data_IF_198037824725
#
_entry.id   IF_198037824725
#
_cell.length_a   1.000
_cell.length_b   1.000
_cell.length_c   1.000
_cell.angle_alpha   90.00
_cell.angle_beta   90.00
_cell.angle_gamma   90.00
#
_symmetry.space_group_name_H-M   'P 1'
#
loop_
_entity.id
_entity.type
_entity.pdbx_description
1 polymer ?
#
# COMPACT_ATOMS: atom_id res chain seq x y z
N UNK A 1 24.65 43.27 -65.61
CA UNK A 1 23.31 43.46 -65.92
C UNK A 1 22.84 42.94 -64.32
N UNK A 2 21.93 44.05 -63.92
CA UNK A 2 20.97 44.49 -62.93
C UNK A 2 21.00 43.33 -61.78
N UNK A 3 20.45 43.61 -60.53
CA UNK A 3 20.45 45.17 -59.69
C UNK A 3 20.27 45.26 -58.24
N UNK A 4 20.88 46.31 -57.49
CA UNK A 4 20.47 46.54 -56.43
C UNK A 4 19.07 46.59 -55.80
N UNK A 5 18.82 46.81 -54.07
CA UNK A 5 18.98 48.09 -53.18
C UNK A 5 19.32 47.95 -52.08
N UNK A 6 20.00 49.38 -51.84
CA UNK A 6 20.30 50.06 -50.32
C UNK A 6 19.14 50.35 -49.53
N UNK A 7 19.93 50.85 -48.49
CA UNK A 7 18.65 51.48 -47.92
C UNK A 7 19.63 52.57 -46.87
N UNK A 8 19.38 53.79 -46.96
CA UNK A 8 20.26 55.02 -46.32
C UNK A 8 19.60 55.51 -44.72
N UNK A 9 20.61 55.91 -44.22
CA UNK A 9 20.44 56.63 -42.48
C UNK A 9 19.45 57.45 -42.62
N UNK A 10 18.72 58.28 -41.52
CA UNK A 10 19.03 58.87 -40.42
C UNK A 10 18.15 59.39 -39.66
N UNK A 11 18.49 60.26 -38.22
CA UNK A 11 17.43 61.02 -37.37
C UNK A 11 17.63 60.87 -35.84
N UNK A 12 18.75 61.66 -35.88
CA UNK A 12 18.18 61.73 -34.22
C UNK A 12 17.90 63.08 -34.08
N UNK A 13 17.08 63.09 -33.16
CA UNK A 13 16.79 64.28 -32.31
C UNK A 13 16.13 64.51 -30.69
N UNK A 14 17.12 65.26 -29.80
CA UNK A 14 16.86 65.53 -28.40
C UNK A 14 16.14 66.68 -28.22
N UNK A 15 14.91 66.23 -27.00
CA UNK A 15 14.64 67.36 -26.30
C UNK A 15 14.20 66.73 -24.91
N UNK A 16 15.36 67.96 -23.78
CA UNK A 16 15.39 67.59 -22.80
C UNK A 16 13.88 68.76 -22.37
N UNK A 17 13.63 67.85 -20.49
CA UNK A 17 13.09 68.91 -19.21
C UNK A 17 13.09 67.87 -18.46
N UNK A 18 14.38 68.29 -17.24
CA UNK A 18 14.23 67.50 -16.00
C UNK A 18 13.90 68.69 -15.09
N UNK A 19 12.91 68.77 -14.42
CA UNK A 19 13.13 69.40 -13.22
C UNK A 19 13.15 68.56 -11.59
N UNK A 20 14.10 68.87 -10.60
CA UNK A 20 14.10 68.91 -9.72
C UNK A 20 14.13 67.87 -8.64
N UNK A 21 14.68 66.99 -7.58
CA UNK A 21 15.02 66.53 -6.70
C UNK A 21 15.52 67.38 -5.59
N UNK A 22 14.20 67.26 -4.55
CA UNK A 22 15.25 67.92 -2.84
C UNK A 22 14.88 66.71 -2.13
N UNK A 23 15.99 66.50 -1.64
CA UNK A 23 15.81 65.34 -0.48
C UNK A 23 15.31 65.97 0.81
N UNK A 24 14.49 64.79 1.35
CA UNK A 24 14.31 64.38 2.65
C UNK A 24 14.43 62.80 3.09
N UNK A 25 15.57 62.92 3.69
CA UNK A 25 15.51 61.67 4.21
C UNK A 25 15.38 61.36 5.24
N UNK A 26 14.08 60.04 5.37
CA UNK A 26 13.89 59.28 6.56
C UNK A 26 13.82 57.66 6.37
N UNK A 27 15.05 57.25 6.64
CA UNK A 27 15.46 55.59 7.07
C UNK A 27 14.04 54.36 7.54
N UNK A 28 13.23 54.02 6.55
CA UNK A 28 12.59 52.55 7.07
C UNK A 28 13.31 51.24 6.69
N UNK A 29 13.74 51.18 7.67
CA UNK A 29 14.31 49.74 7.84
C UNK A 29 12.92 48.64 6.96
N UNK A 30 12.93 48.12 5.54
CA UNK A 30 12.22 46.88 5.64
C UNK A 30 12.82 46.14 6.15
N UNK A 31 11.89 45.65 7.24
CA UNK A 31 12.15 44.25 7.92
C UNK A 31 11.03 43.60 6.92
N UNK A 32 11.86 42.86 6.23
CA UNK A 32 11.71 41.59 5.61
C UNK A 32 11.09 40.63 6.89
N UNK A 33 9.77 40.76 6.42
CA UNK A 33 9.40 39.48 7.32
C UNK A 33 8.83 38.30 6.57
N UNK A 34 9.91 37.49 6.33
CA UNK A 34 9.84 36.27 6.17
C UNK A 34 8.54 35.62 6.99
N UNK A 35 7.41 35.16 6.43
CA UNK A 35 6.27 34.09 6.94
C UNK A 35 6.79 33.30 6.62
N UNK A 36 7.81 32.42 7.64
CA UNK A 36 7.98 31.20 7.80
C UNK A 36 6.36 30.67 8.44
N UNK A 37 5.80 29.86 7.29
CA UNK A 37 4.69 29.33 7.68
C UNK A 37 5.01 27.73 8.50
N UNK A 38 5.19 28.05 9.76
CA UNK A 38 5.72 26.93 10.25
C UNK A 38 4.15 26.46 10.26
N UNK A 39 3.65 25.56 9.27
CA UNK A 39 2.60 24.46 9.25
C UNK A 39 3.27 23.15 9.87
N UNK A 40 3.04 24.00 11.38
CA UNK A 40 3.10 22.34 11.95
C UNK A 40 1.80 21.56 11.99
N UNK A 41 2.49 20.68 11.17
CA UNK A 41 1.07 19.57 11.35
C UNK A 41 0.71 19.24 12.60
N UNK A 42 -0.47 20.08 12.58
CA UNK A 42 -1.47 20.16 14.10
C UNK A 42 -1.86 18.23 13.78
N UNK A 43 -1.55 17.54 14.41
CA UNK A 43 -2.10 16.49 14.65
C UNK A 43 -3.43 16.36 15.18
N UNK A 44 -4.01 15.88 14.06
CA UNK A 44 -5.28 16.37 14.05
C UNK A 44 -6.34 15.55 15.22
N UNK A 45 -6.94 15.82 16.42
CA UNK A 45 -7.86 15.75 17.00
C UNK A 45 -8.98 14.41 16.96
N UNK A 46 -8.49 13.02 17.33
CA UNK A 46 -9.13 11.79 16.72
C UNK A 46 -10.34 12.06 16.72
N UNK A 47 -11.18 11.86 15.50
CA UNK A 47 -12.51 12.06 15.57
C UNK A 47 -13.30 10.70 16.03
N UNK A 48 -14.63 11.05 16.25
CA UNK A 48 -15.73 9.84 17.23
C UNK A 48 -15.39 8.50 16.12
N UNK A 49 -15.19 8.33 15.02
CA UNK A 49 -15.36 7.40 13.66
C UNK A 49 -14.18 6.65 13.77
N UNK A 50 -13.02 7.87 13.88
CA UNK A 50 -11.33 7.24 14.41
C UNK A 50 -11.51 6.50 15.77
N UNK A 51 -12.50 6.80 16.64
CA UNK A 51 -12.04 6.08 17.89
C UNK A 51 -13.16 5.24 18.03
N UNK A 52 -13.72 4.98 16.98
CA UNK A 52 -14.84 3.30 16.73
C UNK A 52 -14.30 2.26 16.28
N UNK A 53 -13.18 2.06 16.10
CA UNK A 53 -12.65 0.91 16.29
C UNK A 53 -11.83 0.44 17.68
N UNK A 54 -12.31 -0.50 18.02
CA UNK A 54 -11.85 -0.76 18.94
C UNK A 54 -10.00 -1.22 19.15
N UNK A 55 -9.13 -0.98 20.32
CA UNK A 55 -7.65 -1.27 20.46
C UNK A 55 -7.64 -2.85 19.62
N UNK A 56 -6.37 -3.09 18.89
CA UNK A 56 -6.29 -4.59 19.00
C UNK A 56 -5.03 -4.59 19.05
N UNK A 57 -4.69 -5.90 19.62
CA UNK A 57 -3.78 -6.62 20.53
C UNK A 57 -2.77 -7.24 18.99
N UNK A 58 -3.35 -7.71 18.26
CA UNK A 58 -2.98 -8.20 17.29
C UNK A 58 -3.53 -8.56 15.67
N UNK A 59 -3.27 -8.03 14.88
CA UNK A 59 -3.66 -8.17 13.15
C UNK A 59 -2.89 -8.63 12.38
N UNK A 60 -3.80 -9.72 11.63
CA UNK A 60 -2.92 -10.28 10.94
C UNK A 60 -3.84 -10.03 9.23
N UNK A 61 -2.86 -9.95 8.64
CA UNK A 61 -3.27 -9.56 7.01
C UNK A 61 -2.61 -10.53 6.18
N UNK A 62 -3.46 -11.56 5.70
CA UNK A 62 -3.23 -12.34 4.43
C UNK A 62 -3.62 -11.89 3.21
N UNK A 63 -2.42 -11.83 2.20
CA UNK A 63 -2.62 -11.29 0.65
C UNK A 63 -2.70 -12.36 -0.20
N UNK A 64 -3.49 -12.49 -1.32
CA UNK A 64 -3.47 -13.11 -1.84
C UNK A 64 -3.45 -12.05 -3.47
N UNK A 65 -2.83 -13.02 -4.25
CA UNK A 65 -2.74 -12.19 -6.19
C UNK A 65 -3.62 -12.47 -6.87
N UNK A 66 -4.32 -11.07 -7.31
CA UNK A 66 -4.42 -11.04 -9.01
C UNK A 66 -5.79 -12.08 -9.11
N UNK A 67 -7.09 -11.73 -8.32
CA UNK A 67 -8.56 -12.34 -8.75
C UNK A 67 -9.07 -11.07 -8.36
N UNK A 68 -10.54 -10.78 -9.50
CA UNK A 68 -11.74 -10.24 -9.22
C UNK A 68 -12.73 -10.86 -7.43
N UNK A 69 -13.41 -10.03 -7.10
CA UNK A 69 -14.25 -10.46 -6.57
C UNK A 69 -15.01 -11.53 -6.74
N UNK A 70 -15.66 -11.88 -8.15
CA UNK A 70 -16.49 -12.55 -8.84
C UNK A 70 -15.41 -13.74 -9.08
N UNK A 71 -14.48 -13.77 -9.43
CA UNK A 71 -13.57 -15.17 -9.20
C UNK A 71 -13.48 -16.37 -7.78
N UNK A 72 -13.46 -15.34 -6.86
CA UNK A 72 -13.41 -16.03 -5.63
C UNK A 72 -15.37 -15.86 -5.15
N UNK A 73 -15.84 -14.88 -4.56
CA UNK A 73 -17.15 -15.09 -4.01
C UNK A 73 -18.06 -15.76 -4.92
N UNK A 74 -18.39 -17.01 -4.33
CA UNK A 74 -19.51 -17.99 -5.46
C UNK A 74 -18.39 -18.90 -5.67
N UNK A 75 -17.17 -19.32 -6.00
CA UNK A 75 -16.38 -19.95 -6.83
C UNK A 75 -16.47 -21.51 -5.81
N UNK A 76 -16.59 -22.75 -6.84
CA UNK A 76 -17.01 -23.56 -6.17
C UNK A 76 -15.41 -24.34 -5.91
N UNK A 77 -14.07 -23.51 -6.14
CA UNK A 77 -12.89 -24.11 -6.25
C UNK A 77 -12.15 -23.03 -5.24
N UNK A 78 -13.05 -22.26 -4.09
CA UNK A 78 -12.67 -21.57 -3.32
C UNK A 78 -13.78 -21.83 -2.13
N UNK A 79 -14.29 -23.14 -1.89
CA UNK A 79 -15.19 -23.46 -0.65
C UNK A 79 -14.75 -22.76 0.71
N UNK A 80 -13.48 -22.97 0.98
CA UNK A 80 -12.90 -22.13 2.52
C UNK A 80 -13.43 -20.88 2.91
N UNK A 81 -12.60 -20.18 1.56
CA UNK A 81 -12.84 -18.75 1.76
C UNK A 81 -14.41 -18.30 1.80
N UNK A 82 -15.19 -19.16 0.77
CA UNK A 82 -16.71 -18.71 0.51
C UNK A 82 -17.79 -19.32 2.07
N UNK A 83 -16.58 -20.05 2.64
CA UNK A 83 -17.48 -20.42 3.88
C UNK A 83 -16.96 -19.67 5.04
N UNK A 84 -15.96 -18.63 4.66
CA UNK A 84 -15.40 -17.85 5.73
C UNK A 84 -16.03 -16.52 5.82
N UNK A 85 -16.11 -16.00 4.24
CA UNK A 85 -16.76 -15.16 4.01
C UNK A 85 -18.33 -15.11 4.59
N UNK A 86 -18.67 -15.89 4.79
CA UNK A 86 -20.36 -16.07 4.98
C UNK A 86 -20.59 -16.90 6.96
N UNK A 87 -19.01 -17.15 6.91
CA UNK A 87 -19.23 -17.13 8.78
C UNK A 87 -19.12 -15.76 9.10
N UNK A 88 -18.28 -15.38 8.73
CA UNK A 88 -17.66 -13.72 9.08
C UNK A 88 -17.91 -12.36 8.40
N UNK A 89 -16.80 -11.41 8.30
CA UNK A 89 -17.78 -10.49 8.42
C UNK A 89 -16.81 -9.96 6.64
N UNK A 90 -17.79 -9.79 5.70
CA UNK A 90 -17.09 -9.39 4.47
C UNK A 90 -17.03 -7.92 4.24
N UNK A 91 -16.18 -7.31 3.42
CA UNK A 91 -16.34 -5.66 2.57
C UNK A 91 -16.93 -6.12 1.32
N UNK A 92 -17.98 -6.65 1.02
CA UNK A 92 -18.84 -6.41 -0.10
C UNK A 92 -18.39 -5.45 -1.59
N UNK A 93 -17.91 -4.46 -0.70
CA UNK A 93 -17.20 -3.25 -1.93
C UNK A 93 -15.92 -2.87 -1.82
N UNK A 94 -14.73 -3.63 -1.75
CA UNK A 94 -13.17 -3.45 -1.52
C UNK A 94 -12.78 -3.30 -3.24
N UNK A 95 -11.92 -2.40 -3.23
CA UNK A 95 -10.85 -2.19 -4.92
C UNK A 95 -9.74 -1.78 -4.45
N UNK A 96 -8.81 -2.51 -4.98
CA UNK A 96 -7.12 -2.23 -5.30
C UNK A 96 -6.99 -1.13 -5.89
N UNK A 97 -5.83 -0.78 -5.88
CA UNK A 97 -5.49 0.58 -6.22
C UNK A 97 -4.51 0.98 -7.60
N UNK A 98 -4.20 0.02 -7.90
CA UNK A 98 -3.73 -0.19 -9.12
C UNK A 98 -3.52 -1.33 -10.01
N UNK A 99 -2.67 -1.59 -11.21
CA UNK A 99 -1.69 -2.72 -11.73
C UNK A 99 -0.72 -1.70 -12.13
N UNK A 100 0.23 -2.52 -12.25
CA UNK A 100 0.40 -4.34 -11.52
C UNK A 100 0.93 -4.00 -10.05
N UNK A 101 1.15 -5.03 -9.09
CA UNK A 101 0.89 -5.62 -7.85
C UNK A 101 1.40 -4.88 -6.67
N UNK A 102 3.12 -4.61 -7.28
CA UNK A 102 3.78 -4.18 -6.56
C UNK A 102 3.46 -2.88 -5.58
N UNK A 103 2.89 -1.75 -6.49
CA UNK A 103 2.17 -0.51 -5.93
C UNK A 103 1.38 -0.52 -4.91
N UNK A 104 0.34 -1.77 -5.20
CA UNK A 104 -0.73 -2.37 -3.70
C UNK A 104 -0.31 -2.71 -2.81
N UNK A 105 0.94 -3.45 -2.60
CA UNK A 105 2.01 -3.89 -0.95
C UNK A 105 2.21 -2.60 -0.56
N UNK A 106 2.94 -1.71 -1.59
CA UNK A 106 3.71 -0.41 -0.89
C UNK A 106 2.16 0.83 -0.29
N UNK A 107 0.99 0.68 -1.04
CA UNK A 107 -0.22 1.59 -0.56
C UNK A 107 -0.92 0.92 0.53
N UNK A 108 -1.09 -0.72 0.67
CA UNK A 108 -1.55 -0.61 1.84
C UNK A 108 -0.25 -1.13 3.27
N UNK A 109 0.90 -0.43 3.08
CA UNK A 109 2.14 0.16 4.06
C UNK A 109 2.29 1.28 3.98
N UNK A 110 2.07 2.37 3.05
CA UNK A 110 2.29 3.76 2.85
C UNK A 110 1.42 4.49 2.70
N UNK A 111 0.41 4.04 2.39
CA UNK A 111 -0.90 5.05 1.94
C UNK A 111 -1.02 5.84 0.50
N UNK A 112 0.03 5.23 -0.01
CA UNK A 112 0.21 6.26 -1.68
C UNK A 112 1.09 4.74 -2.49
N UNK A 113 0.57 4.77 -3.46
CA UNK A 113 1.50 4.09 -4.32
C UNK A 113 2.62 5.05 -4.93
N UNK A 114 3.08 6.08 -4.79
CA UNK A 114 3.99 6.69 -4.70
C UNK A 114 4.65 7.23 -5.99
N UNK A 115 3.57 6.96 -6.58
CA UNK A 115 4.02 7.32 -8.06
C UNK A 115 4.36 5.94 -9.20
N UNK A 116 4.31 5.08 -7.75
CA UNK A 116 5.11 3.17 -8.96
C UNK A 116 3.91 2.41 -9.47
N UNK A 117 4.25 2.00 -10.78
CA UNK A 117 2.95 1.59 -11.94
C UNK A 117 3.94 0.76 -12.49
N UNK A 118 4.65 0.13 -12.12
CA UNK A 118 5.02 -1.55 -12.36
C UNK A 118 5.83 -2.10 -11.17
N UNK A 119 6.59 -3.13 -12.13
CA UNK A 119 6.45 -4.62 -11.27
C UNK A 119 8.64 -4.36 -10.71
N UNK A 120 8.93 -3.68 -11.44
CA UNK A 120 10.84 -3.55 -11.48
C UNK A 120 11.23 -3.43 -9.88
N UNK A 121 12.55 -3.85 -9.65
CA UNK A 121 12.72 -4.40 -8.46
C UNK A 121 12.65 -2.97 -7.62
N UNK A 122 12.50 -3.20 -6.11
CA UNK A 122 12.89 -2.42 -4.75
C UNK A 122 13.63 -1.19 -5.15
N UNK A 123 14.81 -1.53 -5.39
CA UNK A 123 16.08 -0.45 -5.67
C UNK A 123 16.10 -0.04 -7.09
N UNK A 124 15.23 0.13 -7.54
CA UNK A 124 15.61 0.14 -9.12
C UNK A 124 15.02 1.68 -9.50
N UNK A 125 15.52 2.74 -10.05
CA UNK A 125 15.72 4.26 -10.16
C UNK A 125 15.95 4.74 -11.69
N UNK A 126 15.06 5.96 -12.13
CA UNK A 126 14.86 6.36 -13.77
C UNK A 126 16.62 6.03 -13.77
N UNK A 127 16.63 5.13 -14.98
CA UNK A 127 18.15 4.94 -16.13
C UNK A 127 18.20 3.58 -15.31
N UNK A 128 18.50 3.04 -14.51
CA UNK A 128 18.92 1.95 -13.90
C UNK A 128 19.48 0.63 -15.15
N UNK A 129 20.26 -0.18 -15.17
CA UNK A 129 21.06 -1.09 -16.33
C UNK A 129 20.53 -2.52 -15.64
N UNK A 130 19.86 -2.79 -14.63
CA UNK A 130 19.96 -4.12 -14.10
C UNK A 130 19.31 -4.80 -14.76
N UNK A 131 19.30 -6.15 -14.55
CA UNK A 131 18.11 -6.62 -15.41
C UNK A 131 16.59 -6.88 -14.63
N UNK A 132 16.38 -6.33 -13.69
CA UNK A 132 15.43 -6.52 -13.01
C UNK A 132 14.56 -4.66 -13.11
N UNK A 133 15.13 -3.67 -13.80
CA UNK A 133 14.41 -2.66 -13.64
C UNK A 133 14.04 -2.33 -15.46
N UNK A 134 13.31 -3.08 -16.20
CA UNK A 134 13.18 -3.13 -16.91
C UNK A 134 12.43 -2.23 -17.67
N UNK A 135 11.73 -1.25 -17.27
CA UNK A 135 10.70 -0.42 -17.12
C UNK A 135 12.02 1.15 -17.04
N UNK A 136 12.92 1.21 -16.66
CA UNK A 136 13.21 2.23 -15.60
C UNK A 136 14.02 3.52 -16.79
N UNK A 137 13.59 3.16 -18.28
CA UNK A 137 14.08 4.27 -19.19
C UNK A 137 12.64 5.19 -19.77
N UNK A 138 11.45 4.50 -19.00
CA UNK A 138 10.03 4.75 -19.70
C UNK A 138 10.36 6.40 -19.02
N UNK A 139 9.53 7.69 -19.58
CA UNK A 139 9.75 8.79 -19.17
C UNK A 139 9.23 9.52 -18.11
N UNK A 140 8.32 8.41 -17.76
CA UNK A 140 7.35 8.32 -16.49
C UNK A 140 7.66 7.95 -15.37
N UNK A 141 8.87 7.28 -15.91
CA UNK A 141 9.28 5.98 -14.63
C UNK A 141 9.53 6.62 -12.95
N UNK A 142 9.56 5.86 -11.77
CA UNK A 142 9.66 6.83 -10.75
C UNK A 142 10.42 5.57 -10.06
N UNK A 143 11.29 6.41 -9.25
CA UNK A 143 11.81 5.55 -8.20
C UNK A 143 11.58 4.00 -6.98
N UNK A 144 11.75 2.87 -6.89
CA UNK A 144 10.99 1.91 -6.56
C UNK A 144 11.36 2.41 -5.09
N UNK A 145 12.36 2.79 -4.41
CA UNK A 145 12.96 3.17 -2.81
C UNK A 145 12.19 4.58 -2.44
N UNK A 146 11.07 3.87 -2.06
CA UNK A 146 10.12 4.66 -0.87
C UNK A 146 11.14 5.49 0.02
N UNK A 147 11.12 6.80 -0.05
CA UNK A 147 11.99 7.46 1.24
C UNK A 147 10.37 8.20 2.37
N UNK A 148 9.00 8.09 1.92
CA UNK A 148 8.28 8.57 3.09
C UNK A 148 8.16 7.36 3.98
N UNK A 149 7.06 7.82 4.97
CA UNK A 149 6.77 7.27 6.05
C UNK A 149 6.15 6.11 6.03
N UNK A 150 6.18 5.12 6.62
CA UNK A 150 5.91 3.69 6.38
C UNK A 150 4.74 3.39 7.91
N UNK A 151 4.18 2.58 7.53
CA UNK A 151 3.23 1.59 8.79
C UNK A 151 3.91 1.49 9.57
N UNK A 152 5.24 0.80 9.29
CA UNK A 152 6.84 0.36 10.27
C UNK A 152 7.20 1.65 11.14
N UNK A 153 7.36 2.41 10.43
CA UNK A 153 7.86 3.94 11.07
C UNK A 153 6.74 4.03 12.67
N UNK A 154 5.89 4.27 12.32
CA UNK A 154 4.32 4.50 13.43
C UNK A 154 4.21 3.34 14.03
N UNK A 155 4.19 2.07 14.13
CA UNK A 155 4.79 0.98 15.09
C UNK A 155 5.69 0.62 15.68
N UNK A 156 7.20 1.11 14.91
CA UNK A 156 8.18 1.21 15.84
C UNK A 156 7.86 2.21 17.02
N UNK A 157 7.59 3.62 16.23
CA UNK A 157 7.48 5.11 17.42
C UNK A 157 6.60 4.46 18.45
N UNK A 158 5.24 3.36 18.34
CA UNK A 158 4.64 3.26 19.66
C UNK A 158 5.27 2.31 20.47
N UNK A 159 6.37 1.77 20.01
CA UNK A 159 6.55 0.46 20.49
C UNK A 159 5.94 -0.76 20.33
N UNK A 160 5.11 -1.01 19.23
CA UNK A 160 4.46 -2.26 18.23
C UNK A 160 5.21 -2.86 17.58
N UNK A 161 5.16 -4.42 17.65
CA UNK A 161 5.68 -5.28 16.97
C UNK A 161 5.42 -5.45 15.82
N UNK A 162 6.24 -5.85 14.61
CA UNK A 162 5.75 -5.84 13.48
C UNK A 162 6.08 -6.92 12.49
N UNK A 163 5.99 -8.01 11.90
CA UNK A 163 6.70 -8.67 10.91
C UNK A 163 5.72 -9.21 9.74
N UNK A 164 6.59 -9.30 8.91
CA UNK A 164 6.49 -9.65 7.26
C UNK A 164 6.61 -11.41 7.09
N UNK A 165 5.53 -12.13 6.78
CA UNK A 165 5.85 -13.28 6.75
C UNK A 165 6.07 -13.81 5.24
N UNK A 166 6.41 -14.37 4.78
CA UNK A 166 6.48 -14.55 3.07
C UNK A 166 7.35 -15.78 3.09
N UNK A 167 6.30 -17.17 2.65
CA UNK A 167 6.83 -18.26 1.90
C UNK A 167 7.95 -18.64 0.80
N UNK A 168 8.66 -19.21 1.15
CA UNK A 168 10.23 -19.29 0.18
C UNK A 168 10.55 -18.13 0.37
N UNK A 169 10.49 -17.20 1.01
CA UNK A 169 11.96 -16.15 1.23
C UNK A 169 13.15 -16.55 2.09
N UNK A 170 14.18 -16.56 0.75
CA UNK A 170 15.49 -17.96 1.42
C UNK A 170 16.00 -17.70 2.62
N UNK A 171 16.18 -16.61 3.05
CA UNK A 171 16.65 -16.17 4.60
C UNK A 171 15.59 -14.66 5.61
N UNK A 172 15.88 -14.25 6.26
CA UNK A 172 15.47 -13.65 6.74
C UNK A 172 16.06 -12.27 6.35
N UNK A 173 15.15 -10.93 6.05
CA UNK A 173 15.41 -10.01 5.17
C UNK A 173 16.37 -9.62 4.27
N UNK A 174 15.92 -10.97 3.39
CA UNK A 174 16.74 -11.74 1.98
C UNK A 174 16.37 -10.03 0.78
N UNK A 175 17.32 -9.87 0.06
CA UNK A 175 17.30 -8.58 -0.67
C UNK A 175 17.32 -9.32 -2.01
N UNK A 176 16.89 -10.67 -2.73
CA UNK A 176 16.64 -11.22 -3.60
C UNK A 176 15.83 -10.68 -4.12
N UNK A 177 15.48 -10.81 -5.83
CA UNK A 177 14.17 -9.93 -6.43
C UNK A 177 13.42 -11.37 -6.47
N UNK A 178 14.13 -12.52 -6.51
CA UNK A 178 13.14 -14.03 -6.90
C UNK A 178 14.24 -15.27 -6.10
N UNK A 179 12.75 -15.51 -5.65
CA UNK A 179 13.60 -17.29 -5.23
C UNK A 179 13.01 -18.23 -5.31
N UNK A 180 13.56 -19.62 -5.59
CA UNK A 180 15.39 -19.67 -5.51
C UNK A 180 15.48 -19.21 -6.48
N UNK A 181 15.11 -19.35 -7.71
CA UNK A 181 15.94 -19.00 -8.90
C UNK A 181 14.97 -18.19 -10.08
N UNK A 182 15.56 -17.64 -11.28
CA UNK A 182 14.49 -17.28 -12.03
C UNK A 182 13.67 -18.07 -13.29
N UNK A 183 14.17 -19.17 -13.36
CA UNK A 183 13.32 -20.40 -13.87
C UNK A 183 11.64 -20.70 -13.12
N UNK A 184 12.09 -20.89 -11.30
CA UNK A 184 10.94 -20.95 -10.60
C UNK A 184 11.17 -19.96 -9.70
N UNK A 185 10.50 -18.59 -9.43
CA UNK A 185 10.55 -17.49 -8.69
C UNK A 185 9.16 -18.11 -7.74
N UNK A 186 9.45 -18.85 -7.02
CA UNK A 186 8.23 -19.13 -6.02
C UNK A 186 8.30 -17.98 -4.96
N UNK A 187 9.09 -16.89 -4.59
CA UNK A 187 9.29 -15.69 -3.84
C UNK A 187 9.77 -14.87 -4.91
N UNK A 188 8.83 -13.96 -4.91
CA UNK A 188 9.36 -12.56 -5.31
C UNK A 188 8.90 -10.82 -4.73
N UNK A 189 10.12 -10.59 -4.85
CA UNK A 189 10.19 -9.06 -3.83
C UNK A 189 9.33 -8.14 -4.34
N UNK A 190 8.45 -8.04 -5.37
CA UNK A 190 7.44 -7.01 -5.50
C UNK A 190 6.49 -7.48 -4.96
N UNK A 191 5.96 -8.41 -4.19
CA UNK A 191 4.85 -8.88 -3.18
C UNK A 191 5.64 -8.50 -1.96
N UNK A 192 6.56 -7.90 -1.58
CA UNK A 192 7.52 -7.87 -0.20
C UNK A 192 7.31 -5.58 -0.20
N UNK A 193 6.22 -5.44 0.54
CA UNK A 193 6.25 -3.73 0.09
C UNK A 193 7.01 -3.47 0.89
N UNK A 194 7.58 -4.06 1.92
CA UNK A 194 8.55 -3.61 3.51
C UNK A 194 9.86 -3.41 2.70
N UNK A 195 10.35 -4.14 1.42
CA UNK A 195 11.51 -3.45 0.79
C UNK A 195 11.82 -2.30 0.25
N UNK A 196 10.80 -2.34 -0.36
CA UNK A 196 10.47 -0.50 -1.02
C UNK A 196 10.83 0.73 0.00
N UNK A 197 10.62 0.35 0.93
CA UNK A 197 11.09 1.22 1.89
C UNK A 197 12.17 1.68 2.18
N UNK A 198 13.12 2.73 2.15
CA UNK A 198 14.30 3.43 2.38
C UNK A 198 14.87 2.37 3.64
N UNK A 199 14.38 2.93 4.95
CA UNK A 199 14.46 3.10 6.30
C UNK A 199 14.37 1.36 6.99
N UNK A 200 13.51 0.58 6.29
CA UNK A 200 13.71 -1.10 6.22
C UNK A 200 14.94 -1.48 5.89
N UNK A 201 15.28 -0.64 4.16
CA UNK A 201 16.40 -1.23 3.28
C UNK A 201 17.70 -0.94 4.12
N UNK A 202 17.49 0.08 4.98
CA UNK A 202 18.94 0.39 5.45
C UNK A 202 19.30 -0.10 7.08
N UNK A 203 18.46 -0.48 7.66
CA UNK A 203 18.33 -0.93 9.21
C UNK A 203 18.35 -2.87 8.87
N UNK A 204 19.39 -3.51 9.38
CA UNK A 204 19.28 -4.95 9.73
C UNK A 204 18.02 -5.70 10.67
N UNK A 205 17.81 -4.77 11.67
CA UNK A 205 17.12 -4.92 12.25
C UNK A 205 15.48 -4.75 12.06
N UNK A 206 15.28 -4.16 11.04
CA UNK A 206 13.71 -4.29 10.57
C UNK A 206 14.10 -4.91 9.49
N UNK A 207 14.80 -5.38 8.71
CA UNK A 207 15.00 -6.71 7.71
C UNK A 207 15.03 -7.50 7.97
N UNK A 208 15.78 -8.10 9.61
CA UNK A 208 15.52 -9.39 9.76
C UNK A 208 13.75 -9.50 10.73
N UNK A 209 13.03 -8.14 10.46
CA UNK A 209 11.39 -9.16 10.92
C UNK A 209 10.30 -9.28 9.29
N UNK A 210 11.17 -9.54 8.97
CA UNK A 210 10.92 -10.26 7.30
C UNK A 210 11.37 -11.34 7.39
N UNK A 211 11.15 -12.22 7.47
CA UNK A 211 10.82 -13.55 7.74
C UNK A 211 9.91 -14.78 7.03
N UNK A 212 10.67 -16.58 7.09
CA UNK A 212 9.34 -17.72 6.24
C UNK A 212 8.45 -17.84 7.02
N UNK A 213 7.58 -18.38 6.68
CA UNK A 213 6.10 -19.08 7.34
C UNK A 213 7.28 -20.29 8.64
N UNK A 214 8.27 -20.57 8.28
CA UNK A 214 9.00 -21.32 9.72
C UNK A 214 8.61 -20.82 10.67
N UNK A 215 8.93 -19.48 10.63
CA UNK A 215 9.15 -18.21 11.85
C UNK A 215 7.53 -18.03 12.17
N UNK A 216 6.55 -17.97 11.60
CA UNK A 216 4.88 -17.89 11.74
C UNK A 216 4.92 -19.35 12.11
N UNK A 217 5.17 -20.39 12.05
CA UNK A 217 4.63 -21.44 12.61
C UNK A 217 4.98 -21.76 14.86
N UNK A 218 6.75 -20.85 14.19
CA UNK A 218 7.20 -20.72 15.68
C UNK A 218 6.58 -19.64 16.53
N UNK A 219 6.20 -18.64 15.96
CA UNK A 219 5.72 -17.72 16.70
C UNK A 219 4.31 -17.60 17.11
N UNK A 220 3.59 -18.51 16.49
CA UNK A 220 2.17 -18.85 16.93
C UNK A 220 2.16 -19.61 17.53
N UNK A 221 2.79 -20.92 18.09
CA UNK A 221 3.09 -21.77 19.15
C UNK A 221 3.66 -21.28 20.05
N UNK A 222 4.59 -20.29 20.13
CA UNK A 222 5.29 -19.93 21.20
C UNK A 222 4.52 -18.84 22.01
N UNK A 223 3.99 -18.49 21.08
CA UNK A 223 2.46 -16.83 21.73
C UNK A 223 3.55 -15.49 21.51
N UNK A 224 4.64 -15.40 20.28
CA UNK A 224 5.46 -14.29 19.97
C UNK A 224 5.37 -13.80 18.97
N UNK A 225 3.97 -13.32 18.81
CA UNK A 225 3.23 -13.44 17.65
C UNK A 225 3.17 -11.71 17.43
N UNK A 226 3.80 -10.81 16.40
CA UNK A 226 3.90 -9.53 16.47
C UNK A 226 2.49 -8.61 16.48
N UNK A 227 1.97 -7.34 16.67
CA UNK A 227 1.17 -6.62 16.81
C UNK A 227 0.49 -6.99 15.55
N UNK A 228 1.08 -6.36 14.11
CA UNK A 228 0.69 -6.59 13.05
C UNK A 228 1.37 -7.82 11.99
N UNK A 229 0.98 -8.73 11.68
CA UNK A 229 1.43 -9.63 11.02
C UNK A 229 0.96 -9.51 9.51
N UNK A 230 1.74 -9.30 8.54
CA UNK A 230 1.37 -9.04 7.23
C UNK A 230 2.01 -10.50 6.41
N UNK A 231 1.13 -11.35 5.83
CA UNK A 231 1.54 -12.80 5.32
C UNK A 231 1.03 -13.16 4.27
N UNK A 232 2.23 -13.59 3.02
CA UNK A 232 2.35 -13.69 1.60
C UNK A 232 2.41 -14.68 1.44
N UNK A 233 2.06 -15.39 0.54
CA UNK A 233 2.22 -16.95 0.13
C UNK A 233 3.03 -16.73 -1.19
N UNK A 234 3.21 -17.80 -1.93
CA UNK A 234 4.44 -17.98 -3.09
C UNK A 234 4.21 -18.05 -4.11
N UNK A 235 4.35 -17.99 -5.36
CA UNK A 235 3.57 -17.75 -6.71
C UNK A 235 2.96 -18.98 -6.90
N UNK A 236 2.99 -20.17 -6.59
CA UNK A 236 2.21 -21.35 -6.85
C UNK A 236 1.13 -21.70 -5.66
N UNK A 237 1.05 -20.79 -4.71
CA UNK A 237 -0.46 -20.80 -3.57
C UNK A 237 -0.93 -19.46 -3.49
N UNK A 238 -0.16 -18.09 -3.91
CA UNK A 238 -1.34 -17.13 -3.91
C UNK A 238 -2.26 -17.12 -4.70
N UNK A 239 -2.87 -17.87 -5.66
CA UNK A 239 -3.45 -17.78 -6.78
C UNK A 239 -3.52 -17.19 -7.36
N UNK A 240 -2.44 -16.32 -7.88
CA UNK A 240 -2.36 -15.83 -9.73
C UNK A 240 -1.04 -17.00 -10.72
N UNK A 241 -0.35 -17.44 -10.10
CA UNK A 241 0.63 -18.59 -10.64
C UNK A 241 1.97 -18.19 -11.28
N UNK A 242 2.87 -19.17 -11.37
CA UNK A 242 3.59 -19.33 -12.45
C UNK A 242 3.46 -19.69 -13.41
N UNK A 243 3.86 -19.91 -14.78
CA UNK A 243 3.42 -20.83 -16.08
C UNK A 243 3.63 -21.95 -15.33
N UNK A 244 4.58 -22.52 -14.84
CA UNK A 244 4.57 -24.26 -14.37
C UNK A 244 3.79 -24.46 -12.93
N UNK A 245 2.97 -23.61 -12.39
CA UNK A 245 2.21 -23.86 -11.38
C UNK A 245 0.97 -24.37 -12.16
N UNK A 246 -0.17 -24.81 -11.74
CA UNK A 246 -1.32 -25.55 -11.91
C UNK A 246 -2.47 -24.55 -12.66
N UNK A 247 -3.70 -24.51 -13.43
CA UNK A 247 -4.39 -24.30 -14.33
C UNK A 247 -4.80 -22.89 -13.22
N UNK A 248 -5.81 -22.12 -13.99
CA UNK A 248 -6.08 -21.02 -12.88
C UNK A 248 -6.85 -21.62 -11.68
N UNK A 249 -8.14 -22.27 -12.08
CA UNK A 249 -8.61 -23.33 -10.95
C UNK A 249 -8.67 -23.58 -9.99
N UNK A 250 -6.94 -24.93 -10.53
CA UNK A 250 -6.33 -25.12 -9.68
C UNK A 250 -5.56 -24.46 -8.84
N UNK A 251 -5.42 -23.53 -9.04
CA UNK A 251 -4.50 -22.33 -8.45
C UNK A 251 -5.29 -21.68 -7.67
N UNK A 252 -6.95 -21.31 -7.98
CA UNK A 252 -7.78 -20.96 -6.54
C UNK A 252 -7.88 -21.94 -5.27
N UNK A 253 -8.20 -22.88 -6.25
CA UNK A 253 -7.99 -24.42 -5.04
C UNK A 253 -6.74 -24.70 -4.10
N UNK A 254 -6.02 -24.74 -4.73
CA UNK A 254 -4.64 -24.68 -3.64
C UNK A 254 -4.48 -23.18 -2.86
N UNK A 255 -5.05 -21.93 -3.52
CA UNK A 255 -4.66 -21.01 -2.51
C UNK A 255 -6.03 -20.98 -1.17
N UNK A 256 -6.91 -21.42 -1.55
CA UNK A 256 -8.05 -21.81 -0.86
C UNK A 256 -7.61 -22.78 0.14
N UNK A 257 -7.09 -23.73 -0.27
CA UNK A 257 -6.62 -24.57 1.11
C UNK A 257 -5.03 -24.29 1.74
N UNK A 258 -4.64 -23.40 0.94
CA UNK A 258 -3.28 -23.02 2.03
C UNK A 258 -4.11 -21.45 2.79
N UNK A 259 -4.59 -20.70 2.69
CA UNK A 259 -5.40 -19.77 3.26
C UNK A 259 -6.22 -20.25 4.93
N UNK A 260 -6.78 -21.49 4.15
CA UNK A 260 -7.87 -22.25 5.26
C UNK A 260 -6.88 -23.12 6.46
N UNK A 261 -5.60 -23.69 6.03
CA UNK A 261 -4.67 -24.03 7.03
C UNK A 261 -3.84 -22.71 7.46
N UNK A 262 -3.54 -21.48 6.97
CA UNK A 262 -2.78 -20.30 7.95
C UNK A 262 -4.16 -20.03 9.06
N UNK A 263 -5.32 -19.59 8.44
CA UNK A 263 -6.33 -19.13 9.28
C UNK A 263 -6.64 -20.41 10.61
N UNK A 264 -6.71 -21.53 10.05
CA UNK A 264 -6.79 -22.70 11.07
C UNK A 264 -5.87 -22.34 12.11
N UNK A 265 -4.07 -22.71 11.70
CA UNK A 265 -3.30 -21.92 12.35
C UNK A 265 -3.14 -20.90 13.63
N UNK A 266 -3.43 -19.41 13.33
CA UNK A 266 -4.11 -18.44 13.22
C UNK A 266 -5.35 -19.12 14.87
N UNK A 267 -6.06 -19.36 14.38
CA UNK A 267 -7.84 -19.33 14.88
C UNK A 267 -7.71 -20.93 16.19
N UNK A 268 -6.87 -21.38 16.37
CA UNK A 268 -6.47 -22.55 17.03
C UNK A 268 -5.46 -22.43 17.85
N UNK A 269 -4.54 -21.13 17.82
CA UNK A 269 -3.31 -20.63 18.63
C UNK A 269 -3.72 -20.22 19.45
N UNK A 270 -3.06 -20.14 21.21
CA UNK A 270 -3.17 -20.03 22.47
C UNK A 270 -4.15 -17.68 22.35
N UNK A 271 -3.14 -17.16 21.73
CA UNK A 271 -3.30 -15.59 21.52
C UNK A 271 -5.05 -15.59 21.03
N UNK A 272 -4.94 -16.55 20.05
CA UNK A 272 -7.19 -16.45 19.98
C UNK A 272 -8.10 -16.53 20.97
N UNK A 273 -7.20 -17.22 21.88
CA UNK A 273 -8.86 -17.59 23.09
C UNK A 273 -8.29 -16.50 24.17
N UNK A 274 -7.58 -15.65 23.93
CA UNK A 274 -7.03 -14.48 24.66
C UNK A 274 -8.65 -13.78 24.25
N UNK A 275 -8.74 -12.59 25.81
CA UNK A 275 -9.43 -11.77 25.81
C UNK A 275 -9.34 -10.59 24.91
N UNK A 276 -8.31 -10.37 24.55
CA UNK A 276 -8.07 -9.64 23.41
C UNK A 276 -8.22 -9.57 22.27
N UNK A 277 -8.40 -8.40 21.76
CA UNK A 277 -8.92 -8.21 19.97
C UNK A 277 -8.22 -8.60 19.24
N UNK A 278 -8.34 -9.68 18.07
CA UNK A 278 -7.52 -10.15 17.41
C UNK A 278 -8.38 -10.06 16.11
N UNK A 279 -7.68 -10.12 15.04
CA UNK A 279 -8.33 -9.79 13.91
C UNK A 279 -7.67 -10.16 12.26
N UNK A 280 -7.99 -11.24 11.45
CA UNK A 280 -7.80 -11.78 10.44
C UNK A 280 -8.53 -11.14 9.10
N UNK A 281 -7.72 -10.43 8.49
CA UNK A 281 -8.05 -9.83 7.37
C UNK A 281 -7.55 -10.83 6.28
N UNK A 282 -8.34 -11.10 5.36
CA UNK A 282 -8.16 -11.90 4.12
C UNK A 282 -8.42 -10.90 2.32
N UNK A 283 -7.31 -10.87 1.91
CA UNK A 283 -7.59 -9.73 0.96
C UNK A 283 -6.67 -10.12 -0.07
N UNK A 284 -6.94 -9.66 -1.67
CA UNK A 284 -6.09 -9.56 -2.63
C UNK A 284 -5.49 -7.85 -3.08
N UNK A 285 -4.65 -8.68 -3.54
CA UNK A 285 -3.56 -7.36 -4.12
C UNK A 285 -4.37 -6.51 -5.67
N UNK A 286 -4.51 -6.84 -6.33
CA UNK A 286 -5.67 -6.19 -7.51
C UNK A 286 -6.42 -7.75 -8.10
N UNK A 287 -7.08 -6.99 -9.39
CA UNK A 287 -8.08 -7.95 -10.00
C UNK A 287 -7.43 -8.14 -11.27
N UNK A 288 -7.54 -9.30 -12.05
CA UNK A 288 -7.03 -9.56 -13.19
C UNK A 288 -7.46 -9.57 -14.13
N UNK A 289 -8.59 -8.91 -13.91
CA UNK A 289 -9.48 -8.39 -15.59
C UNK A 289 -9.34 -6.98 -15.41
N UNK A 290 -8.72 -6.53 -15.05
CA UNK A 290 -8.34 -4.65 -14.90
C UNK A 290 -7.69 -3.88 -15.79
N UNK A 291 -6.55 -4.53 -16.46
CA UNK A 291 -5.62 -4.17 -17.48
C UNK A 291 -6.45 -3.13 -18.34
N UNK A 292 -7.09 -2.67 -18.31
CA UNK A 292 -7.78 -2.10 -19.60
C UNK A 292 -8.63 -0.96 -18.72
N UNK A 293 -7.71 0.74 -18.98
CA UNK A 293 -8.28 1.19 -18.29
C UNK A 293 -9.76 2.14 -19.26
N UNK A 294 -10.85 1.07 -19.43
CA UNK A 294 -11.93 1.44 -20.04
C UNK A 294 -13.33 1.50 -18.42
N UNK A 295 -13.14 1.52 -17.71
CA UNK A 295 -14.08 1.74 -16.34
C UNK A 295 -13.96 2.32 -15.34
N UNK A 296 -14.56 2.46 -14.15
CA UNK A 296 -14.39 2.89 -13.22
C UNK A 296 -13.18 1.40 -12.28
N UNK A 297 -12.57 1.20 -11.86
CA UNK A 297 -11.70 0.59 -11.33
C UNK A 297 -11.22 0.74 -10.23
N UNK A 298 -11.37 1.93 -9.47
CA UNK A 298 -11.29 1.73 -7.97
C UNK A 298 -12.22 2.88 -7.24
N UNK A 299 -12.19 3.11 -5.83
CA UNK A 299 -13.23 3.54 -5.02
C UNK A 299 -11.93 4.58 -4.17
N UNK A 300 -12.52 5.45 -3.96
CA UNK A 300 -11.86 6.33 -2.48
C UNK A 300 -10.48 6.69 -2.50
N UNK A 301 -10.22 8.15 -3.26
CA UNK A 301 -9.05 8.29 -3.78
C UNK A 301 -8.31 8.19 -4.56
N UNK A 302 -9.07 7.14 -5.90
CA UNK A 302 -8.54 7.16 -7.03
C UNK A 302 -8.38 8.24 -7.83
N UNK A 303 -7.24 7.96 -8.72
CA UNK A 303 -7.84 9.14 -9.90
C UNK A 303 -7.42 8.10 -10.92
N UNK A 304 -7.98 7.94 -12.50
CA UNK A 304 -8.82 7.44 -13.70
C UNK A 304 -7.64 7.73 -14.41
N UNK A 305 -7.47 9.19 -14.32
CA UNK A 305 -5.63 9.48 -15.36
C UNK A 305 -4.61 9.38 -14.72
N UNK A 306 -4.21 8.86 -13.45
CA UNK A 306 -3.43 8.82 -13.29
C UNK A 306 -2.50 7.55 -13.65
N UNK A 307 -1.15 7.53 -13.91
CA UNK A 307 -0.57 6.52 -14.14
C UNK A 307 -0.47 5.04 -12.98
N UNK A 308 -0.71 5.53 -11.99
CA UNK A 308 -0.06 4.49 -10.97
C UNK A 308 -1.32 4.59 -9.88
N UNK A 309 -2.56 5.14 -9.86
CA UNK A 309 -3.32 5.05 -9.11
C UNK A 309 -4.53 5.01 -10.43
N UNK A 310 -4.90 4.41 -11.03
CA UNK A 310 -5.86 4.81 -11.68
C UNK A 310 -6.93 3.35 -11.72
N UNK A 311 -6.92 2.82 -10.46
CA UNK A 311 -7.81 1.53 -10.24
C UNK A 311 -7.35 0.82 -10.47
N UNK A 312 -7.35 -0.86 -9.14
CA UNK A 312 -6.78 -2.02 -9.17
C UNK A 312 -8.08 -3.18 -9.84
N UNK A 313 -9.45 -2.55 -10.02
CA UNK A 313 -10.77 -3.73 -9.66
C UNK A 313 -11.13 -3.84 -8.68
N UNK A 314 -12.34 -4.38 -8.64
CA UNK A 314 -13.17 -4.85 -7.47
C UNK A 314 -12.67 -6.51 -6.97
N UNK A 315 -11.78 -6.61 -5.59
CA UNK A 315 -11.53 -7.58 -5.20
C UNK A 315 -12.20 -7.97 -3.92
N UNK A 316 -12.11 -9.44 -3.42
CA UNK A 316 -12.87 -9.86 -2.19
C UNK A 316 -11.51 -9.32 -0.95
N UNK A 317 -12.51 -8.89 -0.08
CA UNK A 317 -11.89 -8.84 1.62
C UNK A 317 -12.79 -9.26 2.55
N UNK A 318 -12.35 -10.08 3.30
CA UNK A 318 -12.56 -10.90 4.48
C UNK A 318 -12.58 -10.32 5.78
N UNK A 319 -12.93 -10.31 6.49
CA UNK A 319 -12.85 -9.67 7.87
C UNK A 319 -13.08 -11.09 8.89
N UNK A 320 -12.13 -11.61 9.69
CA UNK A 320 -12.40 -12.60 11.04
C UNK A 320 -11.99 -11.95 12.14
N UNK A 321 -12.72 -11.64 13.16
CA UNK A 321 -12.70 -11.03 14.69
C UNK A 321 -12.87 -12.28 15.68
N UNK A 322 -11.73 -12.31 16.65
CA UNK A 322 -12.13 -13.39 17.78
C UNK A 322 -13.17 -12.71 18.70
N UNK A 323 -13.80 -11.69 18.10
CA UNK A 323 -15.22 -11.10 19.02
C UNK A 323 -16.30 -10.41 18.14
N UNK A 324 -17.25 -10.01 18.64
CA UNK A 324 -18.16 -8.96 17.69
C UNK A 324 -18.84 -9.92 16.91
N UNK A 325 -20.01 -9.07 15.74
CA UNK A 325 -20.19 -9.33 15.28
C UNK A 325 -19.56 -10.24 13.87
N UNK A 326 -20.41 -11.55 13.74
CA UNK A 326 -20.38 -11.88 12.59
C UNK A 326 -21.35 -12.71 11.39
N UNK A 327 -21.14 -12.43 10.02
CA UNK A 327 -22.27 -12.09 9.17
C UNK A 327 -22.59 -11.45 8.92
N UNK A 328 -21.60 -9.84 8.94
CA UNK A 328 -21.88 -8.81 8.71
C UNK A 328 -21.48 -9.17 7.13
N UNK A 329 -22.17 -8.41 5.98
CA UNK A 329 -21.77 -7.84 4.68
C UNK A 329 -21.80 -6.08 4.55
N UNK A 330 -20.68 -5.56 4.52
CA UNK A 330 -20.64 -3.99 4.52
C UNK A 330 -20.34 -4.03 3.34
N UNK A 331 -21.62 -3.00 2.41
CA UNK A 331 -21.56 -2.28 1.08
C UNK A 331 -20.77 -0.80 0.95
N UNK A 332 -20.14 -0.83 1.94
CA UNK A 332 -19.48 0.70 1.98
C UNK A 332 -18.21 0.48 1.05
N UNK A 333 -18.01 1.59 -0.07
CA UNK A 333 -16.93 1.50 -0.46
C UNK A 333 -15.39 1.54 0.45
N UNK A 334 -14.69 0.81 -0.27
CA UNK A 334 -13.18 0.33 0.18
C UNK A 334 -12.45 0.25 -0.46
N UNK A 335 -11.40 0.61 -0.02
CA UNK A 335 -9.37 0.11 -0.59
C UNK A 335 -8.53 0.20 0.51
N UNK A 336 -7.27 -0.45 -0.40
CA UNK A 336 -6.01 -0.53 0.57
C UNK A 336 -6.33 0.47 1.66
N UNK A 337 -5.92 1.71 1.60
CA UNK A 337 -6.04 2.54 2.14
C UNK A 337 -6.80 3.07 3.22
N UNK A 338 -8.59 2.52 2.94
CA UNK A 338 -9.24 2.05 3.64
C UNK A 338 -8.95 1.12 5.35
N UNK A 339 -8.54 -0.07 4.70
CA UNK A 339 -7.80 -1.09 5.28
C UNK A 339 -6.32 -0.40 6.06
N UNK A 340 -5.32 0.36 5.78
CA UNK A 340 -4.18 0.66 6.51
C UNK A 340 -4.75 1.78 7.55
N UNK A 341 -5.65 2.59 6.98
CA UNK A 341 -6.41 3.75 8.34
C UNK A 341 -6.82 2.90 9.49
N UNK A 342 -7.92 1.90 9.13
CA UNK A 342 -8.38 1.02 10.15
C UNK A 342 -6.99 0.45 11.22
N UNK A 343 -6.21 -0.37 10.17
CA UNK A 343 -4.78 -0.71 11.09
C UNK A 343 -3.88 0.32 11.94
N UNK A 344 -4.12 1.63 11.41
CA UNK A 344 -3.97 2.41 12.19
C UNK A 344 -4.93 2.83 13.12
N UNK A 345 -5.92 3.20 13.00
CA UNK A 345 -7.14 3.25 14.29
C UNK A 345 -7.28 2.16 15.37
N UNK A 346 -6.90 0.62 15.03
CA UNK A 346 -7.19 -0.24 15.87
C UNK A 346 -5.72 -0.46 16.75
N UNK A 347 -4.80 0.56 16.26
CA UNK A 347 -3.28 0.91 16.97
C UNK A 347 -3.39 1.85 17.74
N UNK A 348 -3.87 2.90 17.65
CA UNK A 348 -4.13 4.18 18.21
C UNK A 348 -3.33 4.98 17.95
N UNK A 349 -3.05 5.05 16.32
CA UNK A 349 -2.29 6.07 15.48
C UNK A 349 -3.32 6.65 14.93
N UNK A 350 -3.34 7.69 15.08
CA UNK A 350 -4.22 8.91 14.62
C UNK A 350 -3.13 9.47 13.67
N UNK A 351 -2.06 9.60 13.40
CA UNK A 351 -1.35 10.11 12.60
C UNK A 351 -0.89 9.77 10.66
N UNK A 352 -2.45 9.66 10.69
CA UNK A 352 -2.35 8.91 9.16
C UNK A 352 -1.70 9.26 7.46
N UNK A 353 -0.95 7.50 7.43
CA UNK A 353 0.32 8.01 6.17
C UNK A 353 -0.88 8.12 4.78
N UNK A 354 -0.32 9.30 4.31
CA UNK A 354 -1.06 9.68 2.83
C UNK A 354 -2.30 10.02 2.86
N UNK A 355 -2.80 8.69 1.67
CA UNK A 355 -3.83 8.58 0.85
C UNK A 355 -5.08 7.98 2.42
N UNK A 356 -4.39 7.20 3.41
CA UNK A 356 -5.23 6.99 4.72
C UNK A 356 -6.04 7.85 5.59
N UNK A 357 -5.63 9.06 5.34
CA UNK A 357 -6.19 10.34 5.83
C UNK A 357 -7.50 10.93 5.22
N UNK A 358 -7.40 10.54 3.48
CA UNK A 358 -8.10 11.52 2.76
C UNK A 358 -9.74 10.70 2.92
N UNK A 359 -10.67 11.49 4.50
CA UNK A 359 -11.78 11.59 4.13
C UNK A 359 -12.79 11.74 3.30
N UNK A 360 -12.22 13.10 2.71
CA UNK A 360 -12.58 14.10 1.59
C UNK A 360 -12.77 13.53 0.48
N UNK A 361 -12.00 12.62 -0.01
CA UNK A 361 -11.93 11.23 -1.09
C UNK A 361 -12.70 10.19 -0.87
N UNK A 362 -12.83 10.25 0.60
CA UNK A 362 -13.95 8.93 0.38
C UNK A 362 -13.51 7.89 1.43
N UNK A 363 -12.05 7.84 2.13
CA UNK A 363 -11.58 7.04 2.52
C UNK A 363 -12.24 6.92 4.11
N UNK A 364 -12.46 5.67 4.40
CA UNK A 364 -13.60 5.22 5.47
C UNK A 364 -12.70 4.05 6.34
N UNK A 365 -12.83 4.20 7.61
CA UNK A 365 -12.33 2.75 8.40
C UNK A 365 -13.12 2.01 8.10
N UNK A 366 -13.03 0.80 8.20
CA UNK A 366 -13.80 -0.46 8.07
C UNK A 366 -14.75 -1.00 9.47
N UNK A 367 -15.47 0.19 9.81
CA UNK A 367 -15.96 0.36 11.34
C UNK A 367 -16.57 -1.22 11.74
N UNK A 368 -17.83 -1.21 10.74
CA UNK A 368 -18.73 -2.27 11.00
C UNK A 368 -18.14 -3.94 11.00
N UNK A 369 -16.91 -3.86 10.39
CA UNK A 369 -16.21 -5.39 10.32
C UNK A 369 -15.32 -5.89 11.32
N UNK A 370 -15.03 -4.38 12.34
CA UNK A 370 -13.88 -4.93 12.83
C UNK A 370 -14.62 -4.31 14.49
N UNK A 371 -15.83 -4.19 14.47
CA UNK A 371 -16.54 -3.49 15.87
C UNK A 371 -16.32 -4.70 17.22
N UNK A 372 -16.26 -4.05 18.70
CA UNK A 372 -17.20 -4.48 19.54
C UNK A 372 -18.15 -4.37 19.20
N UNK A 373 -19.58 -5.76 19.74
CA UNK A 373 -20.64 -5.49 20.28
C UNK A 373 -20.69 -5.09 21.47
#
# INVERSE_FOLDING_TARGET
MRPMPKKIILGLCVFSLSLIAIACSSKTKDAKQTITENIALAASVPTKEDKAIPKYQHIFVIIEENKSYDQIIGNPNAPIINQLAKTYNLAANFYAQVHPSEANYIAMLGGDTFGIHDDDAFYCQAGSSDRFCQNSRKSDYVNHTVTSKSLMDQLEQKGLTWKGYFEDIPNPGSKVVVAPDAQRPLYASKHNGFISFKNVQDDPNLQNKIVGFDQLVTDLQSGKVPNYSHIILNQCHEMHGLQECPDLQQLIKTGDTKIGEIVKQITTSKLWAEPGNNAIVITWDENDGSRQKNETQGCCGFDPKSNANFGGGHIATIVITNHGSRGVVDKTPFNHYSLLRTTEDAFGIYEYLNHAGDTAKGVKPMTSLFAKQ
#
